data_IF_437796223519
#
_entry.id   IF_437796223519
#
_cell.length_a   1.000
_cell.length_b   1.000
_cell.length_c   1.000
_cell.angle_alpha   90.00
_cell.angle_beta   90.00
_cell.angle_gamma   90.00
#
_symmetry.space_group_name_H-M   'P 1'
#
loop_
_entity.id
_entity.type
_entity.pdbx_description
1 polymer ?
#
# COMPACT_ATOMS: atom_id res chain seq x y z
N UNK A 1 -4.34 -6.58 -11.66
CA UNK A 1 -3.99 -6.76 -9.96
C UNK A 1 -5.81 -6.76 -9.48
N UNK A 2 -5.41 -7.82 -8.31
CA UNK A 2 -6.65 -8.39 -7.31
C UNK A 2 -6.67 -7.62 -5.79
N UNK A 3 -6.88 -6.46 -5.75
CA UNK A 3 -7.04 -5.64 -4.54
C UNK A 3 -7.88 -5.77 -3.31
N UNK A 4 -8.71 -7.08 -3.27
CA UNK A 4 -9.81 -7.43 -2.89
C UNK A 4 -9.44 -8.13 -1.44
N UNK A 5 -8.45 -8.75 -1.51
CA UNK A 5 -7.45 -9.88 -0.56
C UNK A 5 -6.91 -8.67 0.09
N UNK A 6 -6.01 -7.57 -0.31
CA UNK A 6 -5.56 -6.96 0.51
C UNK A 6 -6.33 -6.02 1.22
N UNK A 7 -7.63 -5.64 0.67
CA UNK A 7 -8.68 -4.82 1.61
C UNK A 7 -9.23 -5.53 2.60
N UNK A 8 -9.47 -6.94 2.40
CA UNK A 8 -9.74 -7.94 3.45
C UNK A 8 -9.32 -7.98 4.78
N UNK A 9 -7.80 -8.23 3.97
CA UNK A 9 -6.73 -8.06 5.27
C UNK A 9 -6.01 -6.57 6.13
N UNK A 10 -6.57 -5.78 5.41
CA UNK A 10 -6.04 -4.41 6.10
C UNK A 10 -7.84 -4.49 7.25
N UNK A 11 -8.82 -4.58 7.01
CA UNK A 11 -10.31 -5.21 8.02
C UNK A 11 -9.61 -6.15 8.38
N UNK A 12 -9.01 -7.00 8.87
CA UNK A 12 -8.88 -8.16 9.47
C UNK A 12 -7.62 -7.33 10.52
N UNK A 13 -6.78 -7.16 10.12
CA UNK A 13 -5.69 -6.26 11.08
C UNK A 13 -6.29 -4.87 11.79
N UNK A 14 -7.18 -4.22 11.55
CA UNK A 14 -7.61 -2.84 11.67
C UNK A 14 -8.10 -3.55 13.35
N UNK A 15 -9.29 -4.33 13.23
CA UNK A 15 -9.63 -5.37 14.40
C UNK A 15 -8.90 -5.79 15.24
N UNK A 16 -7.88 -6.23 14.63
CA UNK A 16 -6.89 -7.00 15.68
C UNK A 16 -6.06 -6.25 16.52
N UNK A 17 -5.58 -4.91 15.84
CA UNK A 17 -5.21 -3.89 16.59
C UNK A 17 -5.86 -3.09 17.30
N UNK A 18 -7.26 -2.71 17.49
CA UNK A 18 -8.16 -2.20 18.16
C UNK A 18 -8.85 -0.82 17.77
N UNK A 19 -7.96 -0.53 16.00
CA UNK A 19 -8.29 0.53 15.38
C UNK A 19 -9.39 0.44 14.24
N UNK A 20 -9.70 2.19 13.84
CA UNK A 20 -10.76 1.87 12.92
C UNK A 20 -9.76 2.08 11.14
N UNK A 21 -10.77 1.59 10.39
CA UNK A 21 -10.37 0.80 9.19
C UNK A 21 -9.57 2.20 8.32
N UNK A 22 -10.40 3.17 8.64
CA UNK A 22 -10.43 4.17 8.21
C UNK A 22 -8.37 5.00 8.75
N UNK A 23 -8.54 4.51 10.22
CA UNK A 23 -6.97 5.40 10.81
C UNK A 23 -6.05 4.36 9.92
N UNK A 24 -5.91 3.10 10.29
CA UNK A 24 -5.01 2.38 9.73
C UNK A 24 -4.62 2.78 7.84
N UNK A 25 -5.95 2.90 7.39
CA UNK A 25 -5.66 3.03 5.64
C UNK A 25 -4.75 4.77 5.59
N UNK A 26 -5.08 5.75 6.44
CA UNK A 26 -4.52 6.78 6.94
C UNK A 26 -2.98 6.48 7.12
N UNK A 27 -2.63 5.68 8.23
CA UNK A 27 -1.38 5.71 8.77
C UNK A 27 -0.56 5.02 7.43
N UNK A 28 -1.19 4.07 6.75
CA UNK A 28 -0.41 3.28 5.25
C UNK A 28 -0.30 4.46 4.36
N UNK A 29 -1.15 5.10 4.20
CA UNK A 29 -0.92 6.26 2.96
C UNK A 29 -0.02 7.26 3.41
N UNK A 30 0.07 7.87 4.80
CA UNK A 30 1.31 8.54 5.18
C UNK A 30 2.28 8.04 4.86
N UNK A 31 2.54 6.96 4.97
CA UNK A 31 4.01 6.06 5.09
C UNK A 31 4.32 5.85 3.29
N UNK A 32 3.03 5.99 2.27
CA UNK A 32 3.43 5.83 1.15
C UNK A 32 3.78 7.30 0.89
N UNK A 33 3.35 8.79 1.25
CA UNK A 33 3.22 9.70 1.03
C UNK A 33 5.35 10.10 1.51
N UNK A 34 5.63 9.93 2.75
CA UNK A 34 6.91 9.65 2.93
C UNK A 34 7.83 9.06 2.17
N UNK A 35 7.88 7.51 1.57
CA UNK A 35 8.64 7.02 0.87
C UNK A 35 8.19 7.39 -0.77
N UNK A 36 7.11 8.27 -1.31
CA UNK A 36 7.17 8.87 -2.64
C UNK A 36 8.44 10.03 -2.61
N UNK A 37 8.56 10.56 -0.99
CA UNK A 37 9.61 11.45 -1.74
C UNK A 37 10.91 10.86 -1.11
N UNK A 38 11.38 9.76 -1.48
CA UNK A 38 12.22 8.90 -0.87
C UNK A 38 13.91 9.59 -2.46
N UNK A 39 14.63 10.55 -2.01
CA UNK A 39 15.85 10.56 -3.10
C UNK A 39 16.24 9.33 -3.76
N UNK A 40 15.98 7.92 -2.93
CA UNK A 40 16.91 6.91 -3.32
C UNK A 40 16.41 6.58 -4.72
N UNK A 41 17.13 6.62 -6.10
CA UNK A 41 17.07 6.46 -7.25
C UNK A 41 16.07 4.75 -7.76
N UNK A 42 15.96 4.15 -6.61
CA UNK A 42 15.62 2.12 -6.16
C UNK A 42 14.31 2.30 -6.12
N UNK A 43 13.83 3.63 -4.99
CA UNK A 43 12.90 3.42 -4.56
C UNK A 43 11.55 4.20 -5.60
N UNK A 44 12.16 5.28 -5.90
CA UNK A 44 11.04 6.04 -7.32
C UNK A 44 11.28 4.78 -8.11
N UNK A 45 11.93 3.87 -8.52
CA UNK A 45 11.79 3.06 -10.01
C UNK A 45 10.58 2.34 -9.03
N UNK A 46 11.20 1.74 -7.84
CA UNK A 46 9.74 0.89 -7.32
C UNK A 46 8.82 1.56 -7.35
N UNK A 47 8.21 2.47 -6.84
CA UNK A 47 7.12 3.38 -6.83
C UNK A 47 6.04 3.45 -7.96
N UNK A 48 7.37 4.20 -8.60
CA UNK A 48 6.89 3.72 -10.56
C UNK A 48 5.84 2.62 -10.89
N UNK A 49 6.81 1.90 -10.33
CA UNK A 49 6.17 0.24 -11.61
C UNK A 49 4.83 -0.32 -10.70
N UNK A 50 4.41 0.71 -9.63
CA UNK A 50 3.21 0.68 -9.02
C UNK A 50 2.27 0.82 -9.75
N UNK A 51 1.25 -0.13 -10.42
CA UNK A 51 0.25 0.54 -11.45
C UNK A 51 -0.92 0.66 -10.41
N UNK A 52 -1.18 1.81 -10.77
CA UNK A 52 -2.31 2.32 -9.87
C UNK A 52 -3.23 3.40 -10.89
N UNK A 53 -4.72 3.72 -10.11
CA UNK A 53 -5.43 4.65 -10.83
C UNK A 53 -5.51 5.96 -10.34
N UNK A 54 -4.97 6.57 -9.67
CA UNK A 54 -5.00 7.56 -9.76
C UNK A 54 -2.95 8.35 -9.72
N UNK A 55 -3.56 9.45 -8.82
CA UNK A 55 -1.94 10.51 -8.94
C UNK A 55 -0.73 9.41 -8.12
N UNK A 56 -1.14 8.90 -6.83
CA UNK A 56 -0.41 7.99 -5.63
C UNK A 56 -1.27 6.63 -6.07
N UNK A 57 -0.76 5.47 -5.20
CA UNK A 57 -0.76 4.19 -5.19
C UNK A 57 -1.64 4.04 -3.83
N UNK A 58 -3.15 3.79 -3.80
CA UNK A 58 -3.46 3.37 -2.33
C UNK A 58 -2.93 2.48 -1.51
N UNK A 59 -3.38 2.56 -0.52
CA UNK A 59 -2.66 1.32 0.52
C UNK A 59 -2.95 0.05 -0.51
N UNK A 60 -4.08 -0.28 -0.90
CA UNK A 60 -4.34 -1.69 -1.16
C UNK A 60 -3.33 -1.87 -2.66
N UNK A 61 -3.45 -1.09 -3.11
CA UNK A 61 -2.94 -1.20 -4.45
C UNK A 61 -1.25 -1.77 -4.68
N UNK A 62 -0.77 -0.88 -3.43
CA UNK A 62 0.81 -0.87 -2.83
C UNK A 62 1.20 -2.68 -2.20
N UNK A 63 -0.14 -3.14 -1.54
CA UNK A 63 0.52 -4.12 -1.04
C UNK A 63 -0.02 -5.17 -1.95
N UNK A 64 -1.37 -5.22 -3.04
CA UNK A 64 -1.37 -6.16 -3.49
C UNK A 64 -0.13 -6.73 -4.76
N UNK A 65 0.37 -4.90 -5.32
CA UNK A 65 1.67 -5.18 -6.38
C UNK A 65 2.48 -5.90 -5.22
N UNK A 66 3.37 -5.43 -3.95
CA UNK A 66 4.20 -6.10 -3.50
C UNK A 66 3.69 -7.62 -3.30
N UNK A 67 2.71 -8.21 -2.64
CA UNK A 67 2.04 -9.30 -2.35
C UNK A 67 2.10 -10.24 -3.80
N UNK A 68 2.12 -10.11 -5.03
CA UNK A 68 2.30 -10.08 -6.43
C UNK A 68 3.63 -10.38 -6.75
N UNK A 69 4.71 -9.70 -6.54
CA UNK A 69 6.32 -9.86 -6.46
C UNK A 69 6.66 -10.44 -5.59
N UNK A 70 6.64 -10.97 -4.54
CA UNK A 70 6.79 -11.94 -3.64
C UNK A 70 6.40 -13.54 -3.64
N UNK A 71 5.77 -13.46 -4.69
CA UNK A 71 4.67 -14.98 -5.40
C UNK A 71 5.63 -15.83 -5.85
N UNK A 72 7.31 -15.30 -6.39
CA UNK A 72 8.37 -16.40 -6.83
C UNK A 72 9.08 -17.25 -6.08
#
# INVERSE_FOLDING_TARGET
>A
MDTAKAKKALIKLAKQKGVSEEALRHEIKLAITEALKSPEPQAQTFWKSIPHKGEQPTPEEVIAYIADTVKD
#
